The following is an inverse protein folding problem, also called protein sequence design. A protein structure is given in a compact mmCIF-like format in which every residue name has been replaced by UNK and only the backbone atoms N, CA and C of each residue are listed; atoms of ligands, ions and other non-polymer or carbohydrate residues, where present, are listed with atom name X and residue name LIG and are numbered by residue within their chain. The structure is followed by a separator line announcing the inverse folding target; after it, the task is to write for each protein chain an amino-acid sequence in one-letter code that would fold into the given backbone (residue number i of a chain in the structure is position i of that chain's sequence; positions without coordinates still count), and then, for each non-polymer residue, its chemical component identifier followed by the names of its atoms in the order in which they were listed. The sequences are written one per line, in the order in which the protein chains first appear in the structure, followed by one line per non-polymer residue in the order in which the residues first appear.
data_IF_569453344754
#
_entry.id   IF_569453344754
#
_cell.length_a   1.000
_cell.length_b   1.000
_cell.length_c   1.000
_cell.angle_alpha   90.00
_cell.angle_beta   90.00
_cell.angle_gamma   90.00
#
_symmetry.space_group_name_H-M   'P 1'
#
loop_
_entity.id
_entity.type
_entity.pdbx_description
1 polymer ?
#
# COMPACT_ATOMS: atom_id res chain seq x y z
N UNK A 1 -31.03 -8.87 -4.38
CA UNK A 1 -29.93 -9.81 -4.86
C UNK A 1 -28.87 -8.99 -4.34
N UNK A 2 -28.43 -10.18 -2.73
CA UNK A 2 -26.91 -9.14 -2.33
C UNK A 2 -25.91 -9.93 -3.15
N UNK A 3 -25.38 -8.15 -3.05
CA UNK A 3 -23.90 -8.24 -4.10
C UNK A 3 -23.09 -8.39 -3.08
N UNK A 4 -22.86 -9.03 -2.17
CA UNK A 4 -22.05 -9.84 -1.34
C UNK A 4 -21.70 -10.97 -0.91
N UNK A 5 -21.37 -11.71 -1.03
CA UNK A 5 -21.05 -13.32 -1.11
C UNK A 5 -19.60 -13.41 0.01
N UNK A 6 -20.68 -14.11 1.34
CA UNK A 6 -19.25 -13.98 2.13
C UNK A 6 -18.09 -15.50 2.08
N UNK A 7 -17.19 -14.67 1.92
CA UNK A 7 -16.12 -15.53 2.12
C UNK A 7 -15.81 -17.19 3.19
N UNK A 8 -15.49 -18.25 2.21
CA UNK A 8 -15.48 -19.37 3.42
C UNK A 8 -14.89 -18.75 4.69
N UNK A 9 -15.10 -19.73 5.71
CA UNK A 9 -14.05 -19.80 6.83
C UNK A 9 -12.74 -20.55 6.79
N UNK A 10 -12.04 -19.95 6.23
CA UNK A 10 -10.61 -20.78 6.09
C UNK A 10 -10.13 -21.07 7.63
N UNK A 11 -9.24 -22.14 7.64
CA UNK A 11 -8.59 -22.32 8.79
C UNK A 11 -7.59 -21.06 9.25
N UNK A 12 -8.15 -21.35 10.58
CA UNK A 12 -6.73 -20.05 11.22
C UNK A 12 -5.46 -20.19 11.17
N UNK A 13 -4.76 -19.56 9.65
CA UNK A 13 -3.33 -19.82 9.67
C UNK A 13 -2.75 -19.35 10.96
N UNK A 14 -2.48 -19.36 12.25
CA UNK A 14 -1.98 -19.08 13.59
C UNK A 14 -0.13 -19.03 12.87
N UNK A 15 0.04 -18.31 11.47
CA UNK A 15 1.40 -17.72 11.56
C UNK A 15 1.61 -16.62 12.32
N UNK A 16 2.48 -17.58 13.98
CA UNK A 16 2.94 -16.63 14.98
C UNK A 16 4.14 -16.16 14.05
N UNK A 17 4.40 -14.83 15.03
CA UNK A 17 5.94 -14.45 14.64
C UNK A 17 7.49 -15.26 14.51
N UNK A 18 7.25 -16.18 15.51
CA UNK A 18 8.34 -17.13 15.92
C UNK A 18 8.19 -18.17 14.00
N UNK A 19 7.07 -18.64 13.56
CA UNK A 19 6.71 -18.97 11.84
C UNK A 19 7.54 -18.19 11.08
N UNK A 20 7.37 -16.84 11.14
CA UNK A 20 8.01 -16.10 10.15
C UNK A 20 9.29 -16.07 10.11
N UNK A 21 9.86 -16.17 11.69
CA UNK A 21 11.57 -16.10 11.70
C UNK A 21 11.89 -17.66 11.89
N UNK A 22 11.37 -18.56 11.56
CA UNK A 22 11.92 -20.04 11.04
C UNK A 22 12.00 -20.40 9.59
N UNK A 23 11.53 -19.71 9.25
CA UNK A 23 11.57 -19.67 7.55
C UNK A 23 12.36 -18.62 6.84
N UNK A 24 12.81 -17.44 8.03
CA UNK A 24 13.89 -17.18 7.62
C UNK A 24 15.22 -17.44 7.68
N UNK A 25 15.57 -18.72 8.26
CA UNK A 25 16.76 -19.76 7.97
C UNK A 25 17.99 -19.01 9.12
N UNK A 26 18.00 -18.06 10.07
CA UNK A 26 18.51 -17.35 11.26
C UNK A 26 18.31 -17.60 12.56
N UNK A 27 17.12 -18.79 12.91
CA UNK A 27 16.26 -18.76 14.11
C UNK A 27 17.07 -20.28 14.63
N UNK A 28 18.61 -19.91 14.93
CA UNK A 28 19.68 -20.82 15.91
C UNK A 28 20.19 -20.65 16.79
N UNK A 29 19.93 -19.10 17.33
CA UNK A 29 20.83 -18.37 18.21
C UNK A 29 20.39 -17.32 18.91
N UNK A 30 18.93 -17.03 19.10
CA UNK A 30 18.44 -15.78 20.01
C UNK A 30 18.59 -15.12 19.47
N UNK A 31 18.86 -14.25 18.37
CA UNK A 31 19.13 -12.75 17.71
C UNK A 31 17.21 -12.71 17.40
N UNK A 32 17.02 -11.39 18.65
CA UNK A 32 15.52 -11.12 18.15
C UNK A 32 15.75 -10.10 17.02
N UNK A 33 14.27 -9.97 16.16
CA UNK A 33 14.05 -9.49 15.35
C UNK A 33 15.38 -7.98 15.41
N UNK A 34 15.55 -7.97 13.60
CA UNK A 34 16.66 -6.77 14.48
C UNK A 34 15.26 -5.29 13.49
N UNK A 35 15.37 -4.27 14.14
CA UNK A 35 14.83 -3.34 13.87
C UNK A 35 14.73 -3.11 12.17
N UNK A 36 13.72 -2.90 12.09
CA UNK A 36 13.32 -3.16 10.47
C UNK A 36 11.46 -2.85 9.78
N UNK A 37 11.83 -2.03 8.79
CA UNK A 37 10.33 -1.55 8.08
C UNK A 37 9.57 -3.31 7.95
N UNK A 38 8.35 -3.34 8.18
CA UNK A 38 7.35 -4.99 8.49
C UNK A 38 6.92 -4.71 6.75
N UNK A 39 7.70 -6.26 5.81
CA UNK A 39 6.99 -6.10 4.83
C UNK A 39 5.70 -5.83 4.93
N UNK A 40 5.00 -6.05 3.33
CA UNK A 40 3.00 -5.89 3.75
C UNK A 40 2.72 -7.54 3.98
N UNK A 41 3.09 -8.61 3.57
CA UNK A 41 2.61 -10.04 4.02
C UNK A 41 3.58 -10.04 5.13
N UNK A 42 4.28 -9.58 6.36
CA UNK A 42 4.04 -9.52 7.50
C UNK A 42 2.89 -10.03 8.07
N UNK A 43 2.53 -10.79 9.39
CA UNK A 43 1.43 -10.30 10.47
C UNK A 43 0.99 -9.36 10.36
N UNK A 44 -0.60 -9.04 9.91
CA UNK A 44 -1.04 -7.79 10.07
C UNK A 44 -2.17 -7.62 11.75
N UNK A 45 -2.76 -6.30 12.33
CA UNK A 45 -3.64 -6.40 13.08
C UNK A 45 -4.78 -5.45 12.21
N UNK A 46 -4.57 -5.16 11.10
CA UNK A 46 -5.87 -4.31 10.30
C UNK A 46 -5.45 -3.44 9.05
N UNK A 47 -6.53 -2.75 8.39
CA UNK A 47 -5.91 -1.59 7.80
C UNK A 47 -6.50 -0.25 8.10
N UNK A 48 -5.69 0.76 7.34
CA UNK A 48 -6.70 2.28 7.60
C UNK A 48 -7.15 2.51 6.19
N UNK A 49 -8.38 2.86 5.94
CA UNK A 49 -8.49 4.17 5.44
C UNK A 49 -8.96 5.29 5.66
N UNK A 50 -8.71 6.41 4.48
CA UNK A 50 -9.38 7.68 4.88
C UNK A 50 -10.52 7.62 3.60
N UNK A 51 -11.59 8.51 4.52
CA UNK A 51 -13.01 8.37 3.90
C UNK A 51 -13.12 9.58 2.58
N UNK A 52 -13.65 9.06 1.60
CA UNK A 52 -13.95 10.43 0.53
C UNK A 52 -15.08 10.89 0.99
N UNK A 53 -15.15 12.11 1.13
CA UNK A 53 -16.27 13.50 1.43
C UNK A 53 -16.53 14.28 0.54
N UNK A 54 -17.46 15.32 0.56
CA UNK A 54 -17.44 16.79 -0.39
C UNK A 54 -16.48 17.77 0.03
N UNK A 55 -15.76 17.81 0.48
CA UNK A 55 -14.62 18.83 0.89
C UNK A 55 -13.31 18.03 0.47
N UNK A 56 -13.41 16.93 -0.24
CA UNK A 56 -12.20 16.56 -1.26
C UNK A 56 -12.37 16.16 -2.54
N UNK A 57 -11.37 16.09 -3.48
CA UNK A 57 -11.49 15.94 -4.93
C UNK A 57 -12.47 15.01 -5.78
N UNK A 58 -13.05 14.35 -4.91
CA UNK A 58 -13.90 13.39 -5.31
C UNK A 58 -15.57 14.32 -5.03
N UNK A 59 -15.72 15.62 -4.64
CA UNK A 59 -16.90 15.84 -5.15
C UNK A 59 -17.73 16.24 -5.99
N UNK A 60 -17.33 15.56 -7.10
CA UNK A 60 -18.06 15.51 -8.10
C UNK A 60 -18.34 13.86 -9.09
N UNK A 61 -17.71 12.85 -8.23
CA UNK A 61 -18.22 11.50 -8.14
C UNK A 61 -18.07 10.85 -6.95
N UNK A 62 -18.86 11.08 -6.17
CA UNK A 62 -18.71 11.13 -4.33
C UNK A 62 -19.49 9.94 -4.02
N UNK A 63 -21.14 9.75 -5.03
CA UNK A 63 -21.60 8.64 -5.25
C UNK A 63 -20.29 7.14 -5.37
N UNK A 64 -20.00 7.40 -6.71
CA UNK A 64 -18.97 6.10 -6.98
C UNK A 64 -17.60 5.73 -6.63
N UNK A 65 -17.18 6.99 -5.78
CA UNK A 65 -16.06 6.18 -5.34
C UNK A 65 -16.48 6.10 -3.78
N UNK A 66 -17.86 6.55 -3.22
CA UNK A 66 -17.90 5.71 -2.20
C UNK A 66 -18.53 3.92 -2.53
N UNK A 67 -19.15 3.42 -3.65
CA UNK A 67 -19.69 2.23 -3.88
C UNK A 67 -18.37 1.60 -3.37
N UNK A 68 -16.90 2.08 -3.95
CA UNK A 68 -15.43 1.41 -4.02
C UNK A 68 -15.35 1.32 -2.74
N UNK A 69 -15.34 2.25 -1.86
CA UNK A 69 -14.99 1.92 -0.38
C UNK A 69 -15.76 1.21 0.41
N UNK A 70 -17.02 0.95 0.03
CA UNK A 70 -17.76 0.12 0.81
C UNK A 70 -17.58 -1.19 0.18
N UNK A 71 -17.19 -1.58 -0.46
CA UNK A 71 -16.45 -2.84 -0.99
C UNK A 71 -15.47 -3.33 -0.35
N UNK A 72 -14.21 -2.16 -0.46
CA UNK A 72 -13.01 -2.11 -0.05
C UNK A 72 -13.31 -2.77 1.53
N UNK A 73 -14.26 -1.21 2.27
CA UNK A 73 -14.41 -1.84 3.88
C UNK A 73 -15.28 -3.16 4.04
N UNK A 74 -16.24 -3.88 3.28
CA UNK A 74 -15.95 -4.82 3.04
C UNK A 74 -15.50 -5.89 3.09
N UNK A 75 -14.28 -5.88 1.99
CA UNK A 75 -13.71 -6.78 1.66
C UNK A 75 -12.37 -7.03 3.13
N UNK A 76 -11.78 -5.87 3.78
CA UNK A 76 -11.03 -6.06 4.82
C UNK A 76 -11.60 -6.32 5.96
N UNK A 77 -13.15 -5.63 6.52
CA UNK A 77 -13.58 -5.86 7.90
C UNK A 77 -13.90 -6.88 7.76
N UNK A 78 -14.67 -7.96 6.69
CA UNK A 78 -14.64 -9.66 7.00
C UNK A 78 -13.57 -10.22 7.49
N UNK A 79 -12.27 -9.59 7.40
CA UNK A 79 -11.36 -10.64 7.62
C UNK A 79 -10.26 -10.25 8.81
N UNK A 80 -10.30 -8.59 8.54
CA UNK A 80 -9.21 -8.04 9.73
C UNK A 80 -9.81 -6.80 10.28
N UNK A 81 -9.81 -6.26 11.31
CA UNK A 81 -9.67 -4.87 11.82
C UNK A 81 -9.68 -4.26 10.63
N UNK A 82 -10.85 -3.02 10.99
CA UNK A 82 -10.02 -1.48 9.71
C UNK A 82 -10.84 -0.53 10.65
N UNK A 83 -9.65 0.70 10.25
CA UNK A 83 -9.52 1.88 10.88
C UNK A 83 -9.83 2.82 9.96
N UNK A 84 -11.02 3.61 9.74
CA UNK A 84 -11.91 4.31 9.11
C UNK A 84 -10.99 6.26 9.66
N UNK A 85 -10.84 6.68 9.05
CA UNK A 85 -9.88 8.25 9.17
C UNK A 85 -11.08 8.85 8.46
N UNK A 86 -12.24 9.75 9.36
CA UNK A 86 -13.10 10.45 8.37
C UNK A 86 -13.70 11.87 9.14
N UNK A 87 -14.36 13.04 8.36
CA UNK A 87 -14.48 14.11 9.29
C UNK A 87 -15.73 13.97 9.84
N UNK A 88 -16.41 13.07 9.11
CA UNK A 88 -17.84 12.89 9.98
C UNK A 88 -18.14 11.48 10.15
N UNK A 89 -17.42 10.72 10.75
CA UNK A 89 -17.07 9.28 11.17
C UNK A 89 -18.85 8.66 11.36
N UNK A 90 -19.67 9.47 12.00
CA UNK A 90 -21.21 9.06 11.96
C UNK A 90 -22.30 9.00 10.80
N UNK A 91 -21.67 9.22 9.99
CA UNK A 91 -22.21 9.51 8.41
C UNK A 91 -21.64 8.34 7.98
N UNK A 92 -20.37 7.66 8.08
CA UNK A 92 -19.99 6.81 7.44
C UNK A 92 -20.31 5.57 8.03
N UNK A 93 -20.55 5.46 9.71
CA UNK A 93 -20.71 4.39 10.41
C UNK A 93 -22.33 4.00 9.88
N UNK A 94 -23.05 4.76 9.91
CA UNK A 94 -24.55 5.06 9.28
C UNK A 94 -24.39 4.29 8.19
N UNK A 95 -23.98 5.24 7.14
CA UNK A 95 -23.54 4.38 5.74
C UNK A 95 -23.44 2.96 5.87
N UNK A 96 -22.07 2.45 6.44
CA UNK A 96 -21.75 1.14 6.71
C UNK A 96 -22.28 -0.05 7.36
N UNK A 97 -23.22 0.77 8.42
CA UNK A 97 -24.12 -0.36 8.87
C UNK A 97 -25.61 -0.69 8.15
N UNK A 98 -25.97 0.07 7.22
CA UNK A 98 -26.66 -0.24 6.39
C UNK A 98 -26.37 -1.15 5.31
N UNK A 99 -25.56 -0.74 4.92
CA UNK A 99 -24.74 -1.80 3.76
C UNK A 99 -23.79 -2.99 4.05
N UNK A 100 -23.28 -3.45 4.83
CA UNK A 100 -22.14 -5.02 5.39
C UNK A 100 -23.04 -5.29 6.35
N UNK A 101 -22.79 -6.48 6.32
CA UNK A 101 -23.34 -7.45 7.49
C UNK A 101 -22.57 -6.88 8.58
N UNK A 102 -23.29 -7.57 10.22
CA UNK A 102 -23.17 -7.08 11.48
C UNK A 102 -21.29 -7.39 11.69
N UNK A 103 -21.05 -8.54 11.13
CA UNK A 103 -20.00 -9.35 11.46
C UNK A 103 -18.94 -8.26 10.97
N UNK A 104 -18.68 -7.49 9.67
CA UNK A 104 -17.96 -6.15 9.47
C UNK A 104 -17.90 -5.22 9.92
N UNK A 105 -18.98 -4.67 10.49
CA UNK A 105 -18.93 -3.47 11.07
C UNK A 105 -18.39 -3.35 12.77
N UNK A 106 -18.27 -4.99 13.60
CA UNK A 106 -18.01 -5.46 14.75
C UNK A 106 -16.30 -4.77 14.55
N UNK A 107 -15.97 -5.01 13.18
CA UNK A 107 -14.21 -5.16 12.99
C UNK A 107 -13.52 -3.68 12.91
N UNK A 108 -15.10 -2.56 12.43
CA UNK A 108 -14.40 -1.69 12.01
C UNK A 108 -14.44 -0.35 13.28
N UNK A 109 -13.54 0.20 13.25
CA UNK A 109 -13.12 1.21 14.20
C UNK A 109 -13.29 2.92 13.45
N UNK A 110 -13.75 4.12 14.17
CA UNK A 110 -13.96 4.85 13.64
C UNK A 110 -12.90 5.88 14.31
N UNK A 111 -11.85 6.65 13.48
CA UNK A 111 -11.28 8.31 13.89
C UNK A 111 -11.60 9.55 13.43
N UNK A 112 -12.32 10.20 13.96
CA UNK A 112 -13.02 11.67 13.86
C UNK A 112 -11.76 12.45 13.39
N UNK A 113 -11.56 13.17 12.40
CA UNK A 113 -10.56 13.46 11.94
C UNK A 113 -10.72 14.58 10.46
N UNK A 114 -10.15 16.07 10.41
CA UNK A 114 -10.20 16.70 9.02
C UNK A 114 -9.34 15.89 8.64
N UNK A 115 -9.82 15.80 6.81
CA UNK A 115 -8.71 15.23 6.12
C UNK A 115 -9.05 16.09 4.81
N UNK A 116 -7.90 16.36 3.74
CA UNK A 116 -7.78 16.67 2.91
C UNK A 116 -8.20 15.83 1.53
N UNK A 117 -7.18 14.41 1.49
CA UNK A 117 -7.70 13.64 0.77
C UNK A 117 -8.14 12.33 0.83
N UNK A 118 -7.82 10.75 0.26
CA UNK A 118 -7.71 9.66 0.68
C UNK A 118 -6.95 8.42 0.84
N UNK A 119 -5.83 8.64 0.30
CA UNK A 119 -4.47 7.93 0.19
C UNK A 119 -3.64 7.45 1.29
N UNK A 120 -4.63 6.88 1.92
CA UNK A 120 -3.97 6.66 3.26
C UNK A 120 -2.41 5.94 3.29
N UNK A 121 -2.66 4.88 1.79
CA UNK A 121 -0.73 4.83 1.95
C UNK A 121 0.36 5.93 2.06
N UNK A 122 0.28 7.08 1.62
CA UNK A 122 1.15 7.82 1.28
C UNK A 122 0.96 8.76 2.73
N UNK A 123 -0.03 9.02 3.12
CA UNK A 123 -0.03 10.02 4.80
C UNK A 123 0.01 9.17 5.97
N UNK A 124 -0.43 8.12 5.65
CA UNK A 124 -0.38 7.22 7.08
C UNK A 124 1.33 6.59 8.08
N UNK A 125 1.32 6.02 8.80
CA UNK A 125 2.15 5.53 9.49
C UNK A 125 3.01 4.62 8.91
N UNK A 126 4.47 4.59 8.92
CA UNK A 126 5.16 3.58 8.31
C UNK A 126 5.36 2.97 9.63
N UNK A 127 5.32 1.72 9.41
CA UNK A 127 5.32 1.03 11.08
C UNK A 127 7.09 0.46 10.95
N UNK A 128 7.91 0.31 11.68
CA UNK A 128 9.05 -0.43 12.09
C UNK A 128 9.11 -1.78 13.46
N UNK A 129 9.01 -2.17 12.79
CA UNK A 129 9.31 -3.57 14.40
C UNK A 129 10.08 -3.81 15.09
N UNK A 130 10.36 -4.27 16.13
CA UNK A 130 11.30 -4.94 16.86
C UNK A 130 10.80 -6.04 17.55
N UNK A 131 12.10 -6.55 18.68
CA UNK A 131 11.95 -7.19 19.73
C UNK A 131 11.12 -5.97 20.94
N UNK A 132 11.43 -5.25 20.54
CA UNK A 132 10.79 -4.10 21.75
C UNK A 132 9.14 -3.11 21.60
N UNK A 133 8.88 -3.94 20.29
CA UNK A 133 8.04 -3.44 20.11
C UNK A 133 7.68 -2.66 18.46
N UNK A 134 6.44 -1.95 18.04
CA UNK A 134 6.49 -1.15 17.08
C UNK A 134 6.85 0.23 17.43
N UNK A 135 7.45 0.56 16.57
CA UNK A 135 7.45 2.10 16.17
C UNK A 135 6.77 2.79 14.94
N UNK A 136 5.85 3.69 15.69
CA UNK A 136 4.92 4.09 14.36
C UNK A 136 5.49 5.92 14.36
N UNK A 137 6.24 5.56 12.58
CA UNK A 137 6.90 6.85 12.20
C UNK A 137 5.83 7.72 10.78
N UNK A 138 6.10 8.98 12.00
CA UNK A 138 5.10 9.94 11.46
C UNK A 138 5.91 10.86 10.32
N UNK A 139 6.25 10.59 8.89
CA UNK A 139 6.97 11.00 7.79
C UNK A 139 6.09 11.99 7.47
N UNK A 140 6.83 12.89 6.99
CA UNK A 140 6.07 14.40 6.31
C UNK A 140 5.32 14.36 4.89
N UNK A 141 4.17 14.29 4.74
CA UNK A 141 3.29 13.76 3.33
C UNK A 141 3.16 15.64 2.81
N UNK A 142 3.74 15.85 2.04
CA UNK A 142 3.62 17.28 1.52
C UNK A 142 2.82 17.56 -0.03
N UNK A 143 1.69 16.65 -0.29
CA UNK A 143 0.84 16.10 -1.39
C UNK A 143 1.80 16.03 -2.20
N UNK A 144 2.43 14.89 -2.60
CA UNK A 144 3.23 14.25 -4.02
C UNK A 144 3.89 15.38 -4.45
N UNK A 145 4.87 16.67 -4.18
CA UNK A 145 5.62 17.64 -3.99
C UNK A 145 5.05 18.55 -3.95
N UNK A 146 4.24 19.03 -3.45
CA UNK A 146 3.61 20.01 -3.51
C UNK A 146 2.32 20.69 -4.17
N UNK A 147 1.80 19.49 -4.79
CA UNK A 147 0.71 19.15 -6.37
C UNK A 147 -0.23 19.82 -5.78
N UNK A 148 -0.69 19.32 -4.52
CA UNK A 148 -1.98 18.85 -3.77
C UNK A 148 -1.76 19.67 -2.13
N UNK A 149 -2.97 20.52 -1.67
CA UNK A 149 -3.26 20.78 -0.21
C UNK A 149 -3.00 19.34 0.37
N UNK A 150 -2.14 19.40 1.58
CA UNK A 150 -2.18 17.80 2.39
C UNK A 150 -1.65 17.92 3.92
N UNK A 151 -1.95 19.45 4.23
CA UNK A 151 -1.91 19.87 5.97
C UNK A 151 -2.72 19.19 7.25
N UNK A 152 -3.96 19.05 6.36
CA UNK A 152 -4.83 18.26 6.84
C UNK A 152 -4.54 16.42 7.18
N UNK A 153 -3.97 15.85 5.68
CA UNK A 153 -3.70 14.90 5.93
C UNK A 153 -2.10 14.41 6.83
N UNK A 154 -1.44 15.16 6.88
CA UNK A 154 0.02 14.97 7.23
C UNK A 154 -0.45 15.48 8.75
N UNK A 155 -1.12 15.99 9.00
CA UNK A 155 -1.52 15.93 10.31
C UNK A 155 -2.48 14.74 11.31
N UNK A 156 -2.77 13.91 10.39
CA UNK A 156 -3.70 12.62 10.84
C UNK A 156 -3.09 11.83 11.90
N UNK A 157 -1.49 11.60 11.80
CA UNK A 157 -0.76 10.68 12.25
C UNK A 157 -0.80 11.29 14.05
N UNK A 158 -0.48 12.46 13.96
CA UNK A 158 0.03 13.05 15.08
C UNK A 158 -1.59 13.18 15.71
N UNK A 159 -2.96 13.41 15.67
CA UNK A 159 -3.99 13.34 15.79
C UNK A 159 -4.09 12.04 16.97
N UNK A 160 -3.78 11.04 15.79
CA UNK A 160 -4.02 9.28 16.16
C UNK A 160 -3.02 9.25 17.18
N UNK A 161 -1.58 9.57 17.59
CA UNK A 161 -0.95 9.46 18.43
C UNK A 161 -1.44 9.85 20.31
N UNK A 162 -2.19 11.21 19.83
CA UNK A 162 -2.16 12.09 21.12
C UNK A 162 -4.08 11.68 21.50
N UNK A 163 -4.37 10.58 20.64
CA UNK A 163 -5.53 10.69 20.96
C UNK A 163 -5.74 9.54 22.18
N UNK A 164 -6.84 9.75 22.98
CA UNK A 164 -6.70 9.06 24.45
C UNK A 164 -8.41 8.38 24.36
N UNK A 165 -9.03 6.92 24.31
CA UNK A 165 -7.52 6.25 23.59
C UNK A 165 -7.04 5.99 22.32
N UNK A 166 -5.80 5.93 22.36
CA UNK A 166 -5.33 5.42 21.19
C UNK A 166 -5.68 4.47 20.62
N UNK A 167 -5.69 4.68 19.07
CA UNK A 167 -6.61 3.29 18.32
C UNK A 167 -5.55 2.35 18.08
N UNK A 168 -4.51 3.41 18.00
CA UNK A 168 -3.29 2.65 17.33
C UNK A 168 -1.94 2.42 19.15
N UNK A 169 -1.37 1.13 18.59
CA UNK A 169 -0.73 0.98 19.67
C UNK A 169 0.99 1.06 19.35
N UNK A 170 2.11 1.32 19.92
CA UNK A 170 3.06 1.68 19.18
C UNK A 170 4.18 3.10 19.94
N UNK A 171 5.22 3.18 19.67
CA UNK A 171 6.04 4.24 20.03
C UNK A 171 5.93 5.12 18.92
N UNK A 172 5.29 6.64 18.94
CA UNK A 172 5.19 7.55 18.33
C UNK A 172 6.60 8.61 17.77
N UNK A 173 7.20 8.23 16.43
CA UNK A 173 8.42 8.60 16.03
C UNK A 173 8.45 9.81 15.34
N UNK A 174 8.92 10.92 15.32
CA UNK A 174 8.27 12.04 14.87
C UNK A 174 9.71 11.99 13.86
N UNK A 175 9.39 12.20 12.31
CA UNK A 175 10.07 12.12 11.12
C UNK A 175 10.14 13.12 10.40
N UNK A 176 9.03 14.29 10.37
CA UNK A 176 8.41 15.09 9.92
C UNK A 176 9.34 15.92 9.13
N UNK A 177 10.55 15.60 9.72
CA UNK A 177 11.63 16.65 8.50
C UNK A 177 12.05 16.05 7.46
N UNK A 178 11.31 14.86 6.98
CA UNK A 178 11.57 13.69 5.98
C UNK A 178 10.21 14.00 5.31
N UNK A 179 10.33 14.54 3.82
CA UNK A 179 9.06 14.30 3.20
C UNK A 179 9.30 12.52 2.57
N UNK A 180 8.36 11.54 2.90
CA UNK A 180 8.65 9.93 2.42
C UNK A 180 6.79 9.80 2.42
N UNK A 181 6.57 9.64 1.33
CA UNK A 181 5.10 8.91 0.91
C UNK A 181 5.49 6.81 1.29
N UNK A 182 4.52 6.40 1.42
CA UNK A 182 4.72 4.90 1.79
C UNK A 182 4.38 4.17 0.59
N UNK A 183 3.95 4.90 -0.47
CA UNK A 183 3.56 4.56 -1.82
C UNK A 183 5.13 4.47 -2.67
N UNK A 184 6.31 5.41 -2.30
CA UNK A 184 7.20 5.59 -3.13
C UNK A 184 8.45 4.33 -2.39
N UNK A 185 8.13 3.35 -1.92
CA UNK A 185 9.11 2.42 -0.78
C UNK A 185 7.92 1.14 -1.03
N UNK A 186 9.23 0.23 -1.08
CA UNK A 186 8.77 -1.75 -0.80
C UNK A 186 10.00 -2.54 -0.64
N UNK A 187 9.69 -3.28 0.52
CA UNK A 187 10.73 -3.78 1.19
C UNK A 187 10.69 -4.82 1.73
N UNK A 188 11.10 -5.95 2.14
CA UNK A 188 11.56 -7.40 1.78
C UNK A 188 11.23 -7.64 3.52
N UNK A 189 11.49 -7.02 4.12
CA UNK A 189 11.94 -6.73 5.71
C UNK A 189 12.76 -7.37 6.22
N UNK A 190 14.08 -7.89 5.79
CA UNK A 190 15.11 -8.44 5.90
C UNK A 190 16.03 -7.45 5.20
N UNK A 191 15.72 -6.69 5.71
CA UNK A 191 16.84 -4.59 5.02
C UNK A 191 16.81 -4.79 4.06
N UNK A 192 16.33 -4.83 2.76
CA UNK A 192 16.19 -4.85 1.42
C UNK A 192 14.86 -3.35 1.49
N UNK A 193 14.92 -2.28 0.42
CA UNK A 193 14.26 -1.46 -0.05
C UNK A 193 14.12 -1.16 -1.30
N UNK A 194 13.28 -1.49 -2.17
CA UNK A 194 12.62 -0.80 -3.47
C UNK A 194 12.48 0.15 -3.55
N UNK A 195 12.68 0.83 -4.47
CA UNK A 195 12.38 2.32 -4.83
C UNK A 195 12.84 3.11 -6.10
N UNK A 196 11.73 4.19 -6.66
CA UNK A 196 12.36 4.53 -7.93
C UNK A 196 13.00 5.87 -7.87
N UNK A 197 14.05 6.29 -8.21
CA UNK A 197 15.00 7.62 -8.59
C UNK A 197 13.91 8.70 -8.88
N UNK A 198 13.04 8.76 -9.49
CA UNK A 198 12.48 10.08 -10.23
C UNK A 198 11.59 10.13 -9.30
N UNK A 199 11.20 9.95 -8.18
CA UNK A 199 9.82 9.65 -6.95
C UNK A 199 11.68 10.20 -5.55
N UNK A 200 12.06 9.44 -5.37
CA UNK A 200 13.09 9.76 -4.20
C UNK A 200 14.31 10.89 -4.34
N UNK A 201 14.52 11.35 -5.37
CA UNK A 201 15.80 11.94 -6.10
C UNK A 201 15.17 13.42 -6.70
N UNK A 202 13.81 13.23 -6.19
CA UNK A 202 12.94 14.89 -7.15
C UNK A 202 13.34 15.75 -6.19
N UNK A 203 13.46 16.57 -6.89
CA UNK A 203 13.45 17.94 -5.89
C UNK A 203 12.48 18.65 -5.05
N UNK A 204 11.18 18.01 -5.79
CA UNK A 204 9.96 18.38 -4.99
C UNK A 204 10.40 18.10 -3.73
N UNK A 205 10.26 16.85 -3.21
CA UNK A 205 10.91 16.41 -1.49
C UNK A 205 11.16 17.11 -1.27
N UNK A 206 12.90 16.09 -0.60
CA UNK A 206 14.08 16.55 0.09
C UNK A 206 14.80 17.00 -0.91
N UNK A 207 14.95 17.56 -1.72
CA UNK A 207 15.81 18.69 -2.16
C UNK A 207 17.56 18.98 -2.18
N UNK A 208 17.53 18.90 -0.76
CA UNK A 208 18.75 19.37 -0.07
C UNK A 208 19.80 18.26 0.17
N UNK A 209 18.87 17.29 -0.44
CA UNK A 209 19.75 15.46 -0.22
C UNK A 209 20.06 14.91 -1.39
N UNK A 210 21.62 14.24 -1.53
CA UNK A 210 21.61 13.23 -2.34
C UNK A 210 21.53 12.05 -1.93
N UNK A 211 21.51 11.23 -2.87
CA UNK A 211 20.88 9.81 -2.35
C UNK A 211 21.73 9.64 -1.39
N UNK A 212 23.32 9.35 -0.91
CA UNK A 212 24.21 8.91 -0.04
C UNK A 212 23.07 9.24 1.06
N UNK A 213 23.05 10.53 1.32
CA UNK A 213 22.34 11.29 2.49
C UNK A 213 20.79 10.55 2.71
N UNK A 214 20.11 10.29 1.33
CA UNK A 214 18.55 9.58 1.72
C UNK A 214 18.77 8.18 2.05
N UNK A 215 19.70 7.62 1.56
CA UNK A 215 19.92 5.87 1.81
C UNK A 215 20.32 5.78 3.67
N UNK A 216 21.23 6.82 3.79
CA UNK A 216 21.81 6.94 5.16
C UNK A 216 20.28 6.92 6.45
N UNK A 217 19.90 8.38 6.10
CA UNK A 217 18.47 8.46 6.43
C UNK A 217 17.26 7.20 6.45
N UNK A 218 17.17 6.90 5.34
CA UNK A 218 16.41 5.56 5.80
C UNK A 218 17.22 4.40 6.40
N UNK A 219 18.08 4.18 6.12
CA UNK A 219 18.59 2.94 7.04
C UNK A 219 18.64 3.63 8.46
N UNK A 220 18.80 4.42 8.67
CA UNK A 220 18.66 5.10 10.56
C UNK A 220 17.18 4.61 10.91
N UNK A 221 16.23 4.94 9.79
CA UNK A 221 14.85 5.08 10.42
C UNK A 221 14.11 4.00 9.90
N UNK A 222 14.25 3.60 9.07
CA UNK A 222 13.67 1.90 8.57
C UNK A 222 14.16 0.85 9.05
N UNK A 223 15.71 1.05 9.16
CA UNK A 223 16.29 -0.39 9.63
C UNK A 223 16.75 -0.91 8.37
N UNK A 224 16.70 -0.75 7.26
CA UNK A 224 17.02 -1.04 5.62
C UNK A 224 18.84 -0.77 5.90
N UNK A 225 18.88 -1.70 4.89
CA UNK A 225 20.58 -1.72 4.49
C UNK A 225 21.08 -1.98 3.44
N UNK A 226 20.03 -1.91 2.32
CA UNK A 226 20.41 -2.32 0.90
C UNK A 226 19.08 -1.40 0.07
N UNK A 227 19.42 -1.11 -0.90
CA UNK A 227 18.55 -0.27 -1.84
C UNK A 227 18.73 -1.02 -2.91
N UNK A 228 17.74 -1.05 -4.03
CA UNK A 228 17.44 -1.23 -5.03
C UNK A 228 16.64 -0.18 -6.19
N UNK A 229 17.64 0.62 -6.59
CA UNK A 229 16.77 1.97 -7.25
C UNK A 229 16.67 1.54 -8.72
N UNK A 230 15.29 1.57 -8.95
CA UNK A 230 14.92 1.66 -10.00
C UNK A 230 14.44 3.04 -10.73
N UNK A 231 15.67 3.08 -12.13
CA UNK A 231 15.80 4.30 -12.96
C UNK A 231 14.70 4.64 -13.91
N UNK A 232 13.88 3.28 -14.33
CA UNK A 232 13.21 3.35 -15.84
C UNK A 232 11.37 2.50 -14.90
N UNK A 233 10.47 3.21 -16.17
CA UNK A 233 9.22 2.53 -16.04
C UNK A 233 8.35 4.06 -15.05
N UNK A 234 6.94 4.17 -16.13
CA UNK A 234 5.84 5.48 -15.59
C UNK A 234 5.11 4.73 -16.03
N UNK A 235 4.15 5.31 -15.88
CA UNK A 235 2.75 5.54 -15.89
C UNK A 235 2.14 6.64 -16.29
N UNK A 236 1.70 6.92 -17.82
CA UNK A 236 0.44 8.25 -17.80
C UNK A 236 -0.33 8.75 -17.09
N UNK A 237 -0.42 9.55 -16.88
CA UNK A 237 -1.54 9.91 -16.06
C UNK A 237 -1.27 10.13 -14.60
N UNK A 238 0.23 9.49 -13.72
CA UNK A 238 0.52 9.31 -12.38
C UNK A 238 1.05 10.78 -12.06
N UNK A 239 0.80 10.58 -10.65
CA UNK A 239 0.62 12.30 -10.16
C UNK A 239 1.23 12.48 -9.25
N UNK A 240 2.13 11.21 -8.63
CA UNK A 240 3.47 10.45 -7.32
C UNK A 240 4.80 10.55 -7.89
N UNK A 241 5.16 11.04 -9.50
CA UNK A 241 6.49 11.09 -9.93
C UNK A 241 7.29 9.52 -9.89
N UNK A 242 6.18 8.57 -10.48
CA UNK A 242 6.56 7.17 -10.35
C UNK A 242 6.88 6.40 -9.22
N UNK A 243 5.88 6.26 -8.59
CA UNK A 243 5.78 5.61 -6.91
C UNK A 243 5.78 4.38 -7.58
N UNK A 244 6.33 3.48 -6.56
CA UNK A 244 7.10 2.02 -6.97
C UNK A 244 5.77 1.32 -6.85
N UNK A 245 5.24 1.57 -6.09
CA UNK A 245 4.01 0.49 -5.86
C UNK A 245 2.75 0.89 -7.18
N UNK A 246 3.28 1.27 -8.12
CA UNK A 246 2.41 1.23 -9.39
C UNK A 246 3.17 0.71 -10.37
N UNK A 247 4.51 0.28 -10.12
CA UNK A 247 5.27 -0.46 -10.91
C UNK A 247 5.56 -1.88 -10.99
N UNK A 248 6.38 -1.72 -9.49
CA UNK A 248 6.94 -2.95 -9.25
C UNK A 248 7.19 -3.13 -7.61
N UNK A 249 6.56 -4.81 -6.97
CA UNK A 249 6.03 -4.88 -5.73
C UNK A 249 7.38 -6.19 -5.66
N UNK A 250 8.11 -5.47 -4.45
CA UNK A 250 8.75 -7.45 -3.29
C UNK A 250 7.18 -7.91 -3.19
N UNK A 251 7.56 -9.39 -2.79
CA UNK A 251 6.69 -10.03 -2.65
C UNK A 251 7.60 -11.53 -1.76
N UNK A 252 7.23 -12.64 -1.47
CA UNK A 252 7.74 -13.64 -0.21
C UNK A 252 8.71 -14.50 -1.77
N UNK A 253 9.96 -15.26 -0.62
CA UNK A 253 10.23 -16.07 -1.18
C UNK A 253 11.47 -15.25 -2.80
N UNK A 254 11.80 -13.99 -2.33
CA UNK A 254 12.69 -13.63 -3.56
C UNK A 254 12.04 -13.41 -4.82
N UNK A 255 10.77 -12.75 -5.01
CA UNK A 255 10.16 -12.67 -5.86
C UNK A 255 9.50 -10.94 -6.06
N UNK A 256 9.71 -10.51 -7.85
CA UNK A 256 9.60 -9.40 -7.65
C UNK A 256 8.07 -9.45 -8.38
N UNK A 257 7.03 -8.65 -8.65
CA UNK A 257 5.90 -8.67 -9.31
C UNK A 257 6.13 -6.87 -10.29
N UNK A 258 5.69 -7.23 -11.41
CA UNK A 258 6.11 -6.14 -12.01
C UNK A 258 5.22 -5.81 -13.21
N UNK A 259 4.99 -4.29 -13.78
CA UNK A 259 3.92 -4.68 -15.20
C UNK A 259 4.82 -4.51 -15.97
N UNK A 260 4.06 -5.38 -16.95
CA UNK A 260 4.78 -5.47 -18.26
C UNK A 260 4.00 -5.46 -19.16
N UNK A 261 4.46 -4.16 -20.44
CA UNK A 261 3.87 -3.67 -21.37
C UNK A 261 4.28 -4.89 -22.60
N UNK A 262 3.54 -5.65 -23.48
CA UNK A 262 3.95 -6.49 -24.95
C UNK A 262 3.62 -5.72 -25.98
N UNK A 263 2.40 -4.89 -26.00
CA UNK A 263 2.05 -3.90 -26.92
C UNK A 263 3.90 -2.91 -27.50
N UNK A 264 3.92 -3.07 -28.63
CA UNK A 264 5.10 -2.14 -28.87
C UNK A 264 4.22 -1.03 -28.96
N UNK A 265 3.31 -0.89 -29.71
CA UNK A 265 2.77 0.80 -30.19
C UNK A 265 2.07 1.13 -28.98
N UNK A 266 1.93 0.65 -27.78
CA UNK A 266 1.75 1.53 -26.18
C UNK A 266 2.55 2.42 -26.13
N UNK A 267 2.85 3.50 -25.80
CA UNK A 267 3.64 4.76 -25.26
C UNK A 267 4.35 4.06 -24.21
N UNK A 268 3.85 3.22 -23.10
CA UNK A 268 4.75 2.69 -21.98
C UNK A 268 5.40 1.44 -22.32
N UNK A 269 6.03 1.09 -23.62
CA UNK A 269 5.74 -0.18 -23.91
C UNK A 269 7.89 -0.07 -24.01
N UNK A 270 8.26 0.75 -24.25
CA UNK A 270 9.96 1.06 -24.44
C UNK A 270 10.20 1.55 -22.65
N UNK A 271 9.56 2.15 -21.72
CA UNK A 271 10.07 2.23 -20.62
C UNK A 271 9.99 1.27 -19.74
N UNK A 272 9.16 0.41 -19.99
CA UNK A 272 8.62 -0.71 -18.96
C UNK A 272 9.53 -2.05 -19.59
N UNK A 273 10.21 -1.98 -20.80
CA UNK A 273 11.20 -2.95 -21.44
C UNK A 273 12.21 -2.39 -20.49
N UNK A 274 12.34 -1.37 -20.56
CA UNK A 274 14.00 -0.50 -19.84
C UNK A 274 13.78 -1.12 -18.34
N UNK A 275 12.66 -0.78 -17.57
CA UNK A 275 12.43 -1.65 -16.44
C UNK A 275 12.63 -2.78 -16.08
N UNK A 276 11.88 -3.75 -16.90
CA UNK A 276 12.04 -5.17 -16.73
C UNK A 276 13.85 -5.54 -16.66
N UNK A 277 14.44 -4.79 -18.05
CA UNK A 277 16.04 -5.26 -18.30
C UNK A 277 16.99 -4.63 -16.71
N UNK A 278 16.32 -3.79 -16.02
CA UNK A 278 16.86 -3.41 -15.01
C UNK A 278 16.37 -4.17 -13.81
N UNK A 279 15.58 -5.03 -14.08
CA UNK A 279 14.96 -5.53 -12.37
C UNK A 279 15.52 -6.64 -12.76
N UNK A 280 16.31 -7.60 -13.73
CA UNK A 280 16.82 -8.52 -14.28
C UNK A 280 18.17 -8.20 -13.79
N UNK A 281 18.84 -7.27 -13.74
CA UNK A 281 19.99 -7.15 -13.33
C UNK A 281 19.88 -7.26 -11.51
N UNK A 282 18.75 -6.83 -10.86
CA UNK A 282 18.73 -7.15 -9.72
C UNK A 282 19.42 -8.20 -8.75
N UNK A 283 19.74 -8.06 -7.77
CA UNK A 283 20.28 -9.76 -6.77
C UNK A 283 19.73 -9.40 -5.51
N UNK A 284 18.92 -10.66 -5.00
CA UNK A 284 19.00 -11.04 -3.57
C UNK A 284 20.28 -10.52 -2.80
N UNK A 285 20.06 -10.60 -0.64
CA UNK A 285 20.62 -10.32 -0.36
C UNK A 285 21.98 -11.52 -0.42
N UNK A 286 22.02 -13.04 -1.00
CA UNK A 286 22.69 -13.64 -1.00
C UNK A 286 23.24 -13.83 -2.12
N UNK A 287 23.08 -12.77 -3.46
CA UNK A 287 23.47 -12.69 -4.95
C UNK A 287 22.63 -13.11 -6.12
N UNK A 288 21.68 -14.15 -5.38
CA UNK A 288 20.95 -14.40 -6.53
C UNK A 288 20.13 -13.32 -7.59
N UNK A 289 19.78 -13.49 -8.28
CA UNK A 289 18.52 -13.34 -9.07
C UNK A 289 17.30 -13.58 -8.44
N UNK A 290 16.34 -12.32 -8.62
CA UNK A 290 14.81 -12.00 -8.28
C UNK A 290 14.66 -13.25 -9.21
N UNK A 291 13.28 -13.97 -8.79
CA UNK A 291 12.20 -14.38 -9.85
C UNK A 291 11.28 -13.02 -10.22
N UNK A 292 11.29 -13.04 -10.96
CA UNK A 292 10.31 -11.87 -12.06
C UNK A 292 9.01 -12.77 -12.78
N UNK A 293 7.94 -12.41 -12.10
CA UNK A 293 6.23 -12.39 -12.10
C UNK A 293 5.59 -11.39 -13.41
N UNK A 294 5.48 -11.19 -14.49
CA UNK A 294 5.11 -10.53 -15.09
C UNK A 294 3.22 -9.89 -14.63
N UNK A 295 3.17 -9.07 -14.46
CA UNK A 295 1.61 -8.59 -14.49
C UNK A 295 1.08 -7.92 -15.74
N UNK A 296 0.11 -8.31 -16.38
CA UNK A 296 -0.31 -7.30 -17.65
C UNK A 296 -0.59 -5.36 -17.46
N UNK A 297 -0.25 -4.71 -18.50
CA UNK A 297 -0.76 -3.94 -18.18
C UNK A 297 -1.60 -3.62 -18.69
N UNK A 298 -3.03 -3.11 -17.80
CA UNK A 298 -4.28 -2.64 -18.50
C UNK A 298 -4.42 -2.47 -20.04
N UNK A 299 -5.52 -2.41 -20.71
CA UNK A 299 -5.51 -1.88 -22.12
C UNK A 299 -6.23 0.09 -21.52
N UNK A 300 -5.22 0.60 -22.27
CA UNK A 300 -5.93 2.05 -21.74
C UNK A 300 -7.31 2.30 -21.39
N UNK A 301 -7.25 3.36 -20.71
CA UNK A 301 -8.80 3.76 -19.86
C UNK A 301 -8.12 5.26 -20.25
N UNK A 302 -9.20 6.13 -20.93
CA UNK A 302 -9.43 7.47 -20.39
C UNK A 302 -10.16 8.51 -19.74
N UNK A 303 -10.45 9.08 -19.55
CA UNK A 303 -11.21 10.28 -19.09
C UNK A 303 -12.04 10.89 -19.99
N UNK A 304 -12.80 11.90 -20.15
CA UNK A 304 -13.28 12.58 -20.33
C UNK A 304 -13.26 13.37 -21.34
N UNK A 305 -11.59 13.90 -21.25
CA UNK A 305 -10.71 15.08 -22.11
C UNK A 305 -9.66 14.00 -22.58
N UNK A 306 -10.02 12.93 -22.59
CA UNK A 306 -9.03 12.08 -23.67
C UNK A 306 -7.82 11.67 -22.82
N UNK A 307 -7.33 12.33 -21.53
CA UNK A 307 -6.14 11.81 -20.66
C UNK A 307 -6.01 10.76 -20.56
N UNK A 308 -4.89 10.12 -20.32
CA UNK A 308 -4.72 8.53 -20.29
C UNK A 308 -4.89 7.88 -18.39
N UNK A 309 -5.25 7.38 -18.28
CA UNK A 309 -5.71 7.26 -16.38
C UNK A 309 -4.54 5.68 -15.87
N UNK A 310 -3.93 6.12 -14.82
CA UNK A 310 -2.84 5.16 -14.38
C UNK A 310 -3.12 3.88 -13.88
N UNK A 311 -4.02 3.18 -15.09
CA UNK A 311 -4.68 1.91 -14.28
C UNK A 311 -3.12 0.82 -14.17
N UNK A 312 -3.12 0.21 -13.12
CA UNK A 312 -2.32 -0.90 -12.71
C UNK A 312 -2.44 -1.79 -12.08
N UNK A 313 -2.28 -2.99 -12.03
CA UNK A 313 -2.57 -4.31 -11.29
C UNK A 313 -1.38 -4.36 -10.64
N UNK A 314 -0.56 -3.47 -10.37
CA UNK A 314 0.62 -3.49 -9.40
C UNK A 314 0.49 -3.02 -7.88
N UNK A 315 -0.86 -2.32 -8.13
CA UNK A 315 -1.39 -1.46 -6.99
C UNK A 315 -2.80 -2.43 -6.21
N UNK A 316 -1.90 -3.46 -5.86
CA UNK A 316 -2.81 -4.76 -4.58
C UNK A 316 -2.58 -4.42 -3.40
N UNK A 317 -3.10 -4.36 -2.60
CA UNK A 317 -3.23 -3.96 -0.90
C UNK A 317 -3.07 -6.28 -0.59
N UNK A 318 -1.80 -6.50 0.25
CA UNK A 318 -1.57 -7.75 1.32
C UNK A 318 -2.45 -7.50 2.41
N UNK A 319 -2.72 -8.99 2.85
CA UNK A 319 -3.73 -8.89 4.11
C UNK A 319 -3.30 -10.64 4.42
N UNK A 320 -3.74 -10.80 5.92
CA UNK A 320 -3.32 -11.75 6.12
C UNK A 320 -3.68 -13.32 5.78
N UNK A 321 -5.19 -13.13 4.95
CA UNK A 321 -5.90 -14.14 4.47
C UNK A 321 -6.30 -13.69 2.72
N UNK A 322 -5.83 -12.69 2.11
CA UNK A 322 -6.29 -12.44 1.04
C UNK A 322 -5.30 -11.34 -0.02
N UNK A 323 -4.99 -11.42 -1.15
CA UNK A 323 -4.70 -9.87 -1.35
C UNK A 323 -5.96 -9.39 -2.49
N UNK A 324 -6.12 -7.81 -1.90
CA UNK A 324 -7.03 -7.44 -2.72
C UNK A 324 -6.48 -6.44 -4.11
N UNK A 325 -6.52 -6.79 -5.40
CA UNK A 325 -6.71 -6.59 -6.44
C UNK A 325 -7.11 -5.79 -7.13
N UNK A 326 -6.96 -4.15 -7.61
CA UNK A 326 -7.63 -3.13 -8.86
C UNK A 326 -7.98 -4.12 -9.76
N UNK A 327 -9.58 -4.46 -10.13
CA UNK A 327 -9.80 -4.87 -11.49
C UNK A 327 -10.14 -3.46 -12.22
N UNK A 328 -10.45 -3.77 -13.56
CA UNK A 328 -10.67 -2.57 -14.73
C UNK A 328 -11.80 -2.49 -15.98
N UNK A 329 -12.53 -4.12 -15.19
CA UNK A 329 -13.68 -4.21 -16.28
C UNK A 329 -13.08 -5.07 -17.44
N UNK A 330 -11.66 -5.26 -17.21
CA UNK A 330 -11.02 -6.16 -18.21
C UNK A 330 -10.96 -7.54 -18.50
N UNK A 331 -12.17 -8.61 -18.27
CA UNK A 331 -12.29 -9.82 -17.66
C UNK A 331 -10.81 -10.66 -18.06
N UNK A 332 -10.45 -10.77 -18.97
CA UNK A 332 -9.16 -11.12 -19.96
C UNK A 332 -8.07 -11.07 -18.81
N UNK A 333 -7.38 -9.62 -18.94
CA UNK A 333 -6.70 -9.00 -18.51
C UNK A 333 -6.78 -8.98 -16.22
N UNK A 334 -8.01 -8.91 -16.33
CA UNK A 334 -8.09 -9.00 -14.51
C UNK A 334 -7.85 -10.20 -14.19
N UNK A 335 -8.20 -11.03 -14.72
CA UNK A 335 -8.35 -13.14 -14.14
C UNK A 335 -6.50 -12.83 -14.86
N UNK A 336 -5.70 -12.50 -15.50
CA UNK A 336 -4.59 -13.00 -15.95
C UNK A 336 -3.62 -12.32 -14.48
N UNK A 337 -3.96 -11.25 -14.07
CA UNK A 337 -3.42 -10.77 -12.77
C UNK A 337 -3.92 -11.26 -11.73
N UNK A 338 -4.66 -11.57 -11.67
CA UNK A 338 -5.32 -12.33 -10.42
C UNK A 338 -4.37 -14.18 -9.88
N UNK A 339 -4.07 -14.40 -11.72
CA UNK A 339 -3.30 -15.94 -11.81
C UNK A 339 -1.66 -15.32 -10.86
N UNK A 340 -1.30 -14.38 -11.53
CA UNK A 340 -0.02 -14.18 -11.63
C UNK A 340 0.13 -13.59 -9.86
N UNK A 341 -0.91 -12.78 -9.37
CA UNK A 341 -1.05 -12.59 -8.03
C UNK A 341 -1.13 -13.73 -7.33
N UNK A 342 -1.73 -14.69 -7.47
CA UNK A 342 -1.59 -16.23 -6.68
C UNK A 342 -0.23 -17.10 -6.89
N UNK A 343 0.02 -16.79 -8.13
CA UNK A 343 1.59 -17.43 -7.97
C UNK A 343 2.67 -17.07 -6.91
N UNK A 344 2.46 -15.44 -6.62
CA UNK A 344 3.20 -15.00 -5.43
C UNK A 344 3.08 -15.26 -4.24
N UNK A 345 0.94 -15.61 -3.95
CA UNK A 345 0.66 -15.83 -2.68
C UNK A 345 -0.14 -16.59 -2.60
N UNK A 346 0.29 -18.01 -2.81
CA UNK A 346 -0.62 -18.92 -2.76
C UNK A 346 -1.49 -19.48 -2.04
N UNK A 347 -1.13 -18.78 -0.54
CA UNK A 347 -1.43 -19.17 0.49
C UNK A 347 -2.53 -18.09 0.92
N UNK A 348 -2.84 -16.90 -0.39
CA UNK A 348 -4.19 -16.20 0.51
C UNK A 348 -5.21 -16.03 -0.92
N UNK A 349 -6.18 -15.85 -0.41
CA UNK A 349 -7.36 -15.69 -1.53
C UNK A 349 -6.99 -14.43 -2.28
N UNK A 350 -7.11 -14.50 -3.67
CA UNK A 350 -7.10 -13.63 -4.61
C UNK A 350 -8.56 -12.75 -4.92
N UNK A 351 -8.80 -11.08 -4.66
CA UNK A 351 -10.47 -10.95 -4.64
C UNK A 351 -10.11 -9.74 -5.15
N UNK A 352 -10.74 -9.40 -6.43
CA UNK A 352 -11.01 -8.33 -7.04
C UNK A 352 -11.87 -7.22 -6.68
N UNK A 353 -11.22 -6.03 -6.48
CA UNK A 353 -12.37 -4.71 -6.47
C UNK A 353 -11.91 -3.85 -7.54
N UNK A 354 -13.09 -3.33 -8.37
CA UNK A 354 -13.05 -2.62 -9.16
C UNK A 354 -12.64 -1.30 -8.98
N UNK A 355 -11.86 -0.90 -8.57
CA UNK A 355 -11.01 0.37 -8.87
C UNK A 355 -11.14 1.63 -10.09
N UNK A 356 -11.86 1.47 -10.63
CA UNK A 356 -12.37 2.56 -12.34
C UNK A 356 -12.65 4.00 -11.28
N UNK A 357 -13.57 3.79 -10.35
CA UNK A 357 -13.56 5.07 -9.91
C UNK A 357 -12.32 5.63 -9.28
N UNK A 358 -11.09 5.25 -8.41
CA UNK A 358 -10.31 5.32 -7.73
C UNK A 358 -9.18 5.97 -8.93
N UNK A 359 -8.93 5.07 -10.13
CA UNK A 359 -7.94 5.98 -11.32
C UNK A 359 -8.35 6.87 -11.75
N UNK A 360 -9.31 7.72 -11.60
CA UNK A 360 -9.43 9.15 -11.83
C UNK A 360 -9.48 10.49 -11.40
N UNK A 361 -8.84 9.47 -10.07
CA UNK A 361 -7.85 10.74 -9.39
C UNK A 361 -6.48 10.65 -8.93
N UNK A 362 -6.33 9.66 -10.23
CA UNK A 362 -4.93 9.08 -10.38
C UNK A 362 -4.38 8.31 -10.10
N UNK A 363 -4.85 7.37 -8.76
CA UNK A 363 -4.62 6.65 -7.88
C UNK A 363 -5.41 5.43 -7.36
N UNK A 364 -4.88 3.86 -7.29
CA UNK A 364 -6.01 2.70 -6.82
C UNK A 364 -6.04 2.27 -5.19
N UNK A 365 -5.82 1.23 -5.18
CA UNK A 365 -6.46 0.14 -4.36
C UNK A 365 -5.40 0.53 -3.20
N UNK A 366 -4.05 0.28 -3.46
CA UNK A 366 -3.14 0.10 -2.89
C UNK A 366 -2.70 2.21 -2.15
N UNK A 367 -2.70 2.57 -2.69
CA UNK A 367 -2.78 4.52 -2.45
C UNK A 367 -3.80 4.64 -1.59
N UNK A 368 -4.89 3.70 -1.25
CA UNK A 368 -6.15 4.17 -0.51
C UNK A 368 -6.06 3.56 0.86
N UNK A 369 -5.02 2.39 1.23
CA UNK A 369 -4.90 1.49 1.84
C UNK A 369 -3.46 1.60 2.70
N UNK A 370 -3.53 1.71 4.24
CA UNK A 370 -2.46 1.03 4.49
C UNK A 370 -2.57 0.16 5.70
N UNK A 371 -1.97 -1.07 5.97
CA UNK A 371 -1.89 -2.13 6.52
C UNK A 371 -0.69 -1.87 8.02
N UNK A 372 -1.57 -2.16 8.89
CA UNK A 372 -0.66 -2.51 10.41
C UNK A 372 -0.15 -3.91 10.68
N UNK A 373 1.54 -3.60 10.84
CA UNK A 373 2.06 -4.47 11.75
C UNK A 373 1.45 -5.40 12.94
N UNK A 374 0.83 -6.94 13.15
CA UNK A 374 0.66 -7.28 14.32
C UNK A 374 0.89 -6.65 15.75
N UNK A 375 0.04 -6.42 16.31
CA UNK A 375 0.10 -5.30 17.80
C UNK A 375 -0.08 -4.30 17.56
N UNK A 376 0.05 -3.42 16.72
CA UNK A 376 -0.50 -2.17 16.36
C UNK A 376 -1.94 -2.00 16.79
N UNK A 377 -2.74 -2.17 16.12
CA UNK A 377 -4.40 -2.27 16.41
C UNK A 377 -4.70 -3.26 17.39
N UNK A 378 -5.05 -2.10 18.62
CA UNK A 378 -5.50 -2.46 19.86
C UNK A 378 -6.44 -4.09 19.17
N UNK A 379 -6.50 -5.33 20.06
CA UNK A 379 -7.54 -6.33 20.10
C UNK A 379 -8.44 -5.43 20.90
N UNK A 380 -9.89 -6.23 20.38
CA UNK A 380 -11.00 -5.69 21.14
C UNK A 380 -11.31 -6.39 21.99
#
# INVERSE_FOLDING_TARGET
MSLFSLPPKSPQCDLSLTMFLKNSGEATDGHYLRRTLAPEWFPQSGVQLTWPHEGTDWAYMLPEVTECYVRLAFEIATREPLLIVAPDTEAVRKLLEERLPQRATTNIRYFQCPTNDTWARDHAFLTVVSADGAELLDFRFNGWGGKFEASLDNAINGRLAQADPAPLQGRYVDCLDFELEGGSIETDGFGTLLTTSECLLNDNRNASLDQAHIEALLTERLGVTRFLWLDHGYLAGDDTDSHIDTLARLCPNDTILYVQCTDPADEHHAALQAMEAQLRTFRTADGKPYRLLPLPLPAAIHDEDGERLPATYANYLVMNQAVLYPTYAQPELDERAARTIREAFPDRDVVGVDCRALIRQHGSLHCATMQFPKGVMASH
#
